data_IF_529793977470
#
_entry.id   IF_529793977470
#
_cell.length_a   1.000
_cell.length_b   1.000
_cell.length_c   1.000
_cell.angle_alpha   90.00
_cell.angle_beta   90.00
_cell.angle_gamma   90.00
#
_symmetry.space_group_name_H-M   'P 1'
#
loop_
_entity.id
_entity.type
_entity.pdbx_description
1 polymer ?
#
# COMPACT_ATOMS: atom_id res chain seq x y z
N UNK A 1 -20.95 9.00 -11.63
CA UNK A 1 -20.45 8.19 -10.21
C UNK A 1 -18.88 7.97 -10.35
N UNK A 2 -17.89 9.03 -9.80
CA UNK A 2 -16.98 8.76 -10.49
C UNK A 2 -16.01 8.02 -8.45
N UNK A 3 -15.37 6.80 -9.21
CA UNK A 3 -13.97 6.06 -8.40
C UNK A 3 -12.22 6.36 -9.21
N UNK A 4 -11.76 7.14 -8.02
CA UNK A 4 -10.61 7.36 -8.21
C UNK A 4 -9.68 6.49 -7.03
N UNK A 5 -9.12 5.08 -7.87
CA UNK A 5 -7.93 4.64 -7.13
C UNK A 5 -6.87 4.57 -7.41
N UNK A 6 -6.38 4.75 -5.85
CA UNK A 6 -4.73 4.99 -6.21
C UNK A 6 -3.41 3.34 -6.09
N UNK A 7 -2.56 3.58 -7.29
CA UNK A 7 -1.98 2.38 -7.09
C UNK A 7 -0.99 2.06 -5.70
N UNK A 8 -0.53 0.92 -5.38
CA UNK A 8 0.22 0.99 -4.11
C UNK A 8 1.95 0.46 -4.83
N UNK A 9 2.84 -0.17 -4.24
CA UNK A 9 4.24 -0.86 -4.27
C UNK A 9 3.98 -1.20 -5.75
N UNK A 10 5.07 -0.98 -6.39
CA UNK A 10 5.28 -1.48 -7.91
C UNK A 10 4.66 -0.93 -9.26
N UNK A 11 4.37 -0.09 -9.04
CA UNK A 11 3.46 1.15 -9.82
C UNK A 11 4.93 2.09 -10.33
N UNK A 12 6.10 2.54 -9.58
CA UNK A 12 7.04 3.04 -9.42
C UNK A 12 7.89 2.86 -11.04
N UNK A 13 8.22 4.17 -11.34
CA UNK A 13 8.99 4.13 -13.13
C UNK A 13 9.77 5.45 -13.02
N UNK A 14 11.18 5.20 -13.46
CA UNK A 14 12.07 6.40 -13.65
C UNK A 14 11.11 7.59 -15.01
N UNK A 15 11.46 8.55 -14.27
CA UNK A 15 10.89 9.71 -14.84
C UNK A 15 9.30 10.13 -14.52
N UNK A 16 9.25 9.41 -13.02
CA UNK A 16 7.92 9.89 -12.77
C UNK A 16 7.48 10.63 -11.97
N UNK A 17 6.61 11.74 -12.62
CA UNK A 17 6.41 13.33 -11.61
C UNK A 17 6.98 14.32 -12.82
N UNK A 18 8.07 13.49 -13.52
CA UNK A 18 9.01 14.69 -14.13
C UNK A 18 8.12 15.84 -14.77
N UNK A 19 7.36 15.49 -15.49
CA UNK A 19 6.01 15.98 -16.77
C UNK A 19 5.21 17.18 -15.39
N UNK A 20 4.82 16.61 -14.48
CA UNK A 20 4.07 16.97 -13.28
C UNK A 20 4.82 18.86 -13.27
N UNK A 21 5.82 18.17 -12.31
CA UNK A 21 6.74 19.17 -12.15
C UNK A 21 7.78 19.97 -12.73
N UNK A 22 7.17 20.22 -14.27
CA UNK A 22 7.63 21.08 -15.37
C UNK A 22 6.22 21.90 -16.11
N UNK A 23 5.74 21.02 -15.38
CA UNK A 23 4.13 21.45 -15.85
C UNK A 23 3.39 22.69 -15.11
N UNK A 24 3.08 22.45 -13.99
CA UNK A 24 2.42 22.73 -12.90
C UNK A 24 2.80 23.74 -11.80
N UNK A 25 2.80 24.97 -11.68
CA UNK A 25 3.59 25.33 -10.27
C UNK A 25 3.08 25.02 -8.86
N UNK A 26 1.86 24.44 -8.94
CA UNK A 26 1.60 23.89 -7.44
C UNK A 26 2.24 22.59 -7.57
N UNK A 27 2.65 21.83 -8.39
CA UNK A 27 3.64 20.39 -8.33
C UNK A 27 4.58 20.50 -8.06
N UNK A 28 5.20 21.73 -8.60
CA UNK A 28 6.98 22.19 -8.36
C UNK A 28 7.02 22.29 -6.42
N UNK A 29 6.12 23.09 -6.49
CA UNK A 29 6.01 23.72 -4.71
C UNK A 29 5.76 22.12 -3.56
N UNK A 30 4.76 21.51 -4.32
CA UNK A 30 4.59 20.17 -3.38
C UNK A 30 5.78 19.20 -3.80
N UNK A 31 6.53 19.16 -4.82
CA UNK A 31 7.39 18.21 -4.88
C UNK A 31 8.38 18.86 -3.85
N UNK A 32 9.07 20.47 -3.85
CA UNK A 32 9.99 21.03 -3.40
C UNK A 32 9.64 21.07 -1.75
N UNK A 33 8.59 21.15 -1.35
CA UNK A 33 8.13 20.73 0.20
C UNK A 33 8.22 19.34 0.60
N UNK A 34 8.19 18.08 -0.47
CA UNK A 34 8.56 16.78 -0.52
C UNK A 34 9.78 16.49 0.14
N UNK A 35 10.91 17.58 -0.51
CA UNK A 35 12.21 17.22 -0.39
C UNK A 35 12.47 18.01 0.83
N UNK A 36 12.00 18.56 1.45
CA UNK A 36 12.04 19.52 2.67
C UNK A 36 11.76 18.46 4.04
N UNK A 37 10.51 18.03 3.50
CA UNK A 37 10.10 17.10 4.68
C UNK A 37 10.69 15.54 5.01
N UNK A 38 11.21 15.39 4.26
CA UNK A 38 12.08 13.95 3.64
C UNK A 38 13.45 14.01 3.57
N UNK A 39 14.11 15.20 3.96
CA UNK A 39 15.30 15.14 4.17
C UNK A 39 16.16 15.28 3.20
N UNK A 40 15.63 14.66 1.53
CA UNK A 40 16.64 14.71 0.82
C UNK A 40 16.00 15.19 -0.80
N UNK A 41 16.37 15.37 -1.51
CA UNK A 41 15.89 15.32 -2.86
C UNK A 41 15.91 14.01 -3.46
N UNK A 42 14.26 13.57 -3.10
CA UNK A 42 13.44 12.72 -3.79
C UNK A 42 13.04 12.53 -5.22
N UNK A 43 13.41 14.18 -5.54
CA UNK A 43 12.57 14.65 -6.79
C UNK A 43 14.11 14.07 -7.73
N UNK A 44 15.33 14.15 -7.56
CA UNK A 44 16.61 13.62 -8.75
C UNK A 44 16.31 11.97 -8.77
N UNK A 45 15.66 11.10 -8.05
CA UNK A 45 15.24 9.77 -7.77
C UNK A 45 14.29 9.57 -8.77
N UNK A 46 13.28 10.25 -8.22
CA UNK A 46 11.99 10.55 -8.98
C UNK A 46 12.03 10.59 -10.83
N UNK A 47 12.53 11.49 -10.83
CA UNK A 47 13.06 12.04 -12.15
C UNK A 47 13.96 11.55 -13.20
N UNK A 48 15.45 11.01 -12.55
CA UNK A 48 16.47 10.99 -13.48
C UNK A 48 16.75 9.23 -13.06
N UNK A 49 16.70 8.98 -11.18
CA UNK A 49 16.82 7.56 -10.71
C UNK A 49 16.56 6.56 -11.42
N UNK A 50 17.39 5.52 -11.53
CA UNK A 50 17.49 4.05 -11.93
C UNK A 50 16.49 3.56 -11.43
N UNK A 51 15.92 1.94 -11.71
CA UNK A 51 14.48 0.81 -11.35
C UNK A 51 15.40 0.52 -10.15
N UNK A 52 16.23 0.68 -9.91
CA UNK A 52 17.36 -0.31 -8.02
C UNK A 52 17.36 1.20 -7.33
N UNK A 53 17.46 2.47 -7.41
CA UNK A 53 17.43 3.53 -6.95
C UNK A 53 15.39 3.76 -6.37
N UNK A 54 14.71 3.40 -7.29
CA UNK A 54 13.37 3.69 -6.55
C UNK A 54 12.63 2.39 -5.96
N UNK A 55 13.95 1.56 -6.00
CA UNK A 55 13.46 0.17 -5.00
C UNK A 55 13.95 0.28 -3.45
N UNK A 56 14.74 1.05 -3.61
CA UNK A 56 15.25 1.42 -2.03
C UNK A 56 14.29 2.08 -1.29
N UNK A 57 14.20 1.24 -0.34
CA UNK A 57 13.07 1.61 0.88
C UNK A 57 12.59 3.08 1.26
N UNK A 58 13.17 4.00 1.41
CA UNK A 58 12.93 4.87 1.71
C UNK A 58 12.49 5.75 0.57
N UNK A 59 12.21 4.87 -0.18
CA UNK A 59 12.19 6.22 -2.11
C UNK A 59 10.64 5.46 -2.53
N UNK A 60 10.79 4.14 -2.46
CA UNK A 60 9.24 3.03 -3.08
C UNK A 60 7.79 3.75 -2.86
N UNK A 61 8.33 4.13 -1.71
CA UNK A 61 6.46 4.42 -0.98
C UNK A 61 6.10 6.16 -0.93
N UNK A 62 7.12 6.74 -0.34
CA UNK A 62 6.80 8.22 -0.95
C UNK A 62 6.87 8.27 -2.33
N UNK A 63 7.81 7.97 -2.98
CA UNK A 63 7.87 8.13 -4.52
C UNK A 63 6.35 8.31 -5.43
N UNK A 64 5.48 6.94 -5.22
CA UNK A 64 4.41 6.95 -5.34
C UNK A 64 2.98 7.48 -4.57
N UNK A 65 3.79 8.02 -3.52
CA UNK A 65 2.64 8.72 -2.97
C UNK A 65 2.45 10.16 -3.71
N UNK A 66 3.84 10.66 -3.63
CA UNK A 66 4.16 12.13 -4.32
C UNK A 66 3.05 12.39 -5.50
N UNK A 67 4.16 11.23 -6.49
CA UNK A 67 3.56 11.65 -7.80
C UNK A 67 1.61 11.04 -7.64
N UNK A 68 0.95 10.15 -7.34
CA UNK A 68 -0.72 10.26 -7.05
C UNK A 68 -1.28 11.25 -6.54
N UNK A 69 -0.50 11.83 -4.83
CA UNK A 69 -1.31 12.96 -4.50
C UNK A 69 -1.24 14.07 -5.14
N UNK A 70 0.17 14.56 -6.39
CA UNK A 70 0.57 15.59 -6.20
C UNK A 70 -0.54 15.86 -7.46
N UNK A 71 -0.54 14.53 -8.74
CA UNK A 71 -1.51 14.29 -9.71
C UNK A 71 -3.30 15.06 -9.19
N UNK A 72 -3.30 14.45 -8.21
CA UNK A 72 -4.72 14.52 -7.85
C UNK A 72 -4.91 15.89 -7.58
N UNK A 73 -4.03 16.23 -6.71
CA UNK A 73 -4.01 17.98 -6.06
C UNK A 73 -4.22 19.19 -7.50
N UNK A 74 -3.21 18.73 -8.77
CA UNK A 74 -2.96 19.73 -9.90
C UNK A 74 -4.62 19.27 -10.72
N UNK A 75 -5.40 18.63 -10.95
CA UNK A 75 -6.11 18.38 -11.19
C UNK A 75 -7.59 19.56 -10.79
N UNK A 76 -7.35 20.15 -9.59
CA UNK A 76 -7.49 21.08 -9.10
C UNK A 76 -9.41 20.99 -8.92
N UNK A 77 -10.35 21.56 -9.65
CA UNK A 77 -11.70 21.57 -9.94
C UNK A 77 -12.08 20.27 -10.65
N UNK A 78 -11.61 19.79 -11.28
CA UNK A 78 -11.65 18.29 -12.26
C UNK A 78 -11.38 17.24 -11.39
N UNK A 79 -10.83 17.34 -10.26
CA UNK A 79 -10.98 15.96 -9.11
C UNK A 79 -12.10 16.55 -8.56
N UNK A 80 -13.18 15.38 -8.72
CA UNK A 80 -14.18 15.31 -8.55
C UNK A 80 -14.95 13.90 -8.13
N UNK A 81 -14.38 13.36 -6.80
CA UNK A 81 -14.42 11.80 -6.33
C UNK A 81 -15.72 11.92 -5.54
N UNK A 82 -16.10 10.67 -6.09
CA UNK A 82 -17.62 9.98 -5.22
C UNK A 82 -17.24 9.29 -4.29
N UNK A 83 -16.37 8.05 -4.73
CA UNK A 83 -15.58 7.36 -3.54
C UNK A 83 -13.98 7.51 -4.04
N UNK A 84 -13.05 6.85 -2.81
CA UNK A 84 -11.45 6.80 -3.65
C UNK A 84 -11.55 5.18 -2.72
N UNK A 85 -10.29 4.97 -3.40
CA UNK A 85 -9.83 3.48 -2.60
C UNK A 85 -8.12 3.85 -3.19
N UNK A 86 -7.09 2.83 -2.34
CA UNK A 86 -6.15 2.36 -2.80
C UNK A 86 -5.12 1.59 -2.37
N UNK A 87 -4.68 0.83 -3.14
CA UNK A 87 -4.09 -0.73 -2.99
C UNK A 87 -2.95 -0.32 -1.50
N UNK A 88 -3.13 -0.92 -0.62
CA UNK A 88 -2.04 -0.87 0.36
C UNK A 88 -1.67 0.47 0.68
N UNK A 89 -0.54 1.00 0.18
CA UNK A 89 0.00 1.71 0.17
C UNK A 89 -0.77 2.97 -0.49
N UNK A 90 -1.56 3.23 -1.24
CA UNK A 90 -2.54 3.70 -1.90
C UNK A 90 -3.69 4.50 -1.53
N UNK A 91 -3.75 3.37 -0.21
CA UNK A 91 -4.14 3.76 0.88
C UNK A 91 -4.22 5.13 1.84
N UNK A 92 -2.93 5.49 1.80
CA UNK A 92 -2.42 7.17 2.24
C UNK A 92 -2.96 8.12 1.01
N UNK A 93 -2.36 8.13 0.12
CA UNK A 93 -3.04 8.72 -1.53
C UNK A 93 -4.42 9.07 -1.26
N UNK A 94 -5.55 8.05 -1.47
CA UNK A 94 -6.53 7.99 -1.06
C UNK A 94 -6.96 8.95 0.36
N UNK A 95 -6.68 8.91 1.07
CA UNK A 95 -6.51 9.53 2.00
C UNK A 95 -6.45 10.73 2.47
N UNK A 96 -5.34 11.50 1.31
CA UNK A 96 -4.80 12.65 1.07
C UNK A 96 -5.89 13.18 -0.02
N UNK A 97 -6.02 12.58 -0.45
CA UNK A 97 -7.04 13.00 -1.75
C UNK A 97 -8.20 13.59 -1.49
N UNK A 98 -8.93 12.34 -1.08
CA UNK A 98 -10.06 12.68 -0.16
C UNK A 98 -10.43 13.86 1.22
N UNK A 99 -9.23 13.93 1.78
CA UNK A 99 -9.53 15.40 2.57
C UNK A 99 -9.10 14.67 4.21
N UNK A 100 -9.70 13.39 4.17
CA UNK A 100 -9.15 13.01 5.09
C UNK A 100 -7.69 13.34 6.12
N UNK A 101 -6.51 13.23 5.27
CA UNK A 101 -5.10 13.76 5.84
C UNK A 101 -4.89 14.78 4.90
N UNK A 102 -4.17 15.80 4.82
CA UNK A 102 -3.41 17.02 4.71
C UNK A 102 -1.86 16.15 3.99
N UNK A 103 -1.42 16.75 2.86
CA UNK A 103 -0.14 16.57 2.32
C UNK A 103 0.91 16.12 3.49
N UNK A 104 1.45 16.78 3.79
CA UNK A 104 2.39 16.97 4.88
C UNK A 104 2.34 15.50 6.04
N UNK A 105 1.45 15.23 6.26
CA UNK A 105 1.06 14.32 7.66
C UNK A 105 0.92 12.72 6.71
N UNK A 106 0.46 13.02 5.61
CA UNK A 106 0.02 11.71 4.59
C UNK A 106 1.88 11.52 4.57
N UNK A 107 2.54 12.26 3.76
CA UNK A 107 3.91 12.31 3.61
C UNK A 107 5.12 11.62 4.71
N UNK A 108 4.55 12.16 5.76
CA UNK A 108 5.76 11.72 7.28
C UNK A 108 4.83 10.57 7.48
N UNK A 109 3.91 10.06 7.64
CA UNK A 109 3.33 8.55 7.81
C UNK A 109 3.79 7.68 6.79
N UNK A 110 3.64 7.60 5.48
CA UNK A 110 4.12 7.36 4.13
C UNK A 110 5.60 6.59 4.41
N UNK A 111 6.47 7.82 4.80
CA UNK A 111 8.21 7.33 5.35
C UNK A 111 8.21 6.63 6.31
N UNK A 112 7.05 6.97 7.37
CA UNK A 112 7.19 6.23 8.82
C UNK A 112 6.88 4.83 8.33
N UNK A 113 5.93 4.63 7.32
CA UNK A 113 5.13 3.41 7.37
C UNK A 113 6.66 2.63 6.71
N UNK A 114 7.08 3.50 5.76
CA UNK A 114 8.23 2.67 4.38
C UNK A 114 9.19 1.94 5.64
N UNK A 115 9.81 2.94 6.56
CA UNK A 115 11.32 2.81 7.82
C UNK A 115 10.60 1.36 8.31
N UNK A 116 9.57 1.35 8.88
CA UNK A 116 8.87 0.89 10.01
C UNK A 116 8.86 -0.48 9.13
N UNK A 117 8.13 -1.42 8.03
CA UNK A 117 7.96 -2.38 7.11
C UNK A 117 9.34 -2.87 7.50
N UNK A 118 10.46 -1.62 6.66
CA UNK A 118 11.73 -2.71 6.31
C UNK A 118 12.36 -3.17 7.40
N UNK A 119 12.19 -2.48 8.64
CA UNK A 119 12.69 -2.82 10.01
C UNK A 119 12.20 -4.17 10.24
N UNK A 120 10.90 -4.33 10.26
CA UNK A 120 10.33 -5.73 10.45
C UNK A 120 10.71 -6.58 9.53
N UNK A 121 10.74 -6.69 8.35
CA UNK A 121 11.67 -7.41 7.53
C UNK A 121 13.33 -7.53 7.83
N UNK A 122 14.14 -6.87 8.22
CA UNK A 122 15.64 -7.09 9.29
C UNK A 122 14.96 -7.74 10.15
N UNK A 123 14.17 -8.08 11.30
CA UNK A 123 14.13 -8.65 12.17
C UNK A 123 13.75 -9.84 12.08
N UNK A 124 13.19 -10.60 11.04
CA UNK A 124 12.64 -11.72 11.10
C UNK A 124 13.16 -12.08 9.61
N UNK A 125 13.61 -12.79 8.41
CA UNK A 125 13.36 -13.12 7.41
C UNK A 125 11.88 -13.71 7.09
N UNK A 126 11.34 -13.17 5.77
CA UNK A 126 10.01 -13.54 5.56
C UNK A 126 9.73 -13.54 4.08
N UNK A 127 8.73 -13.60 3.54
CA UNK A 127 8.78 -13.21 2.04
C UNK A 127 6.85 -13.51 2.05
N UNK A 128 6.54 -13.66 0.49
CA UNK A 128 5.48 -13.30 -0.23
C UNK A 128 5.45 -14.57 -1.00
N UNK A 129 4.42 -14.62 -1.69
CA UNK A 129 4.53 -15.62 -2.91
C UNK A 129 2.72 -15.27 -3.59
N UNK A 130 2.92 -14.96 -4.85
CA UNK A 130 1.83 -15.03 -5.97
C UNK A 130 0.88 -16.32 -6.45
N UNK A 131 -0.15 -16.53 -5.41
CA UNK A 131 -1.33 -17.71 -6.00
C UNK A 131 -1.93 -17.36 -7.11
N UNK A 132 -2.25 -17.94 -8.76
CA UNK A 132 -3.04 -18.05 -9.53
C UNK A 132 -3.86 -19.38 -9.57
N UNK A 133 -5.15 -18.63 -9.86
CA UNK A 133 -5.77 -20.16 -11.06
C UNK A 133 -6.40 -21.17 -9.09
N UNK A 134 -6.49 -20.83 -8.19
CA UNK A 134 -7.53 -21.04 -6.98
C UNK A 134 -8.66 -19.94 -6.48
N UNK A 135 -9.55 -20.16 -6.04
CA UNK A 135 -10.62 -19.55 -5.00
C UNK A 135 -9.78 -19.22 -3.93
N UNK A 136 -10.42 -17.85 -3.41
CA UNK A 136 -10.52 -17.49 -1.71
C UNK A 136 -10.03 -18.44 -0.64
N UNK A 137 -11.11 -19.25 -0.58
CA UNK A 137 -11.53 -20.20 0.60
C UNK A 137 -10.15 -21.17 0.24
N UNK A 138 -10.11 -21.97 -0.90
CA UNK A 138 -8.50 -23.00 -0.91
C UNK A 138 -7.91 -22.20 -0.56
N UNK A 139 -7.40 -21.05 -0.98
CA UNK A 139 -5.98 -20.68 -0.93
C UNK A 139 -5.99 -20.11 1.14
N UNK A 140 -7.06 -20.04 1.83
CA UNK A 140 -6.94 -19.69 3.08
C UNK A 140 -7.20 -20.97 3.74
N UNK A 141 -7.88 -22.11 3.24
CA UNK A 141 -7.30 -23.35 3.91
C UNK A 141 -5.88 -23.58 4.01
N UNK A 142 -5.66 -24.13 2.83
CA UNK A 142 -4.33 -23.99 2.83
C UNK A 142 -2.91 -23.61 3.78
N UNK A 143 -3.23 -22.46 3.31
CA UNK A 143 -2.59 -21.14 4.74
C UNK A 143 -2.83 -21.87 6.19
N UNK A 144 -3.72 -21.97 6.30
CA UNK A 144 -4.41 -22.32 7.97
C UNK A 144 -3.84 -23.72 8.21
N UNK A 145 -3.92 -24.50 7.52
CA UNK A 145 -3.30 -25.79 7.94
C UNK A 145 -1.78 -26.44 7.34
N UNK A 146 -1.04 -24.91 6.99
CA UNK A 146 0.19 -24.99 6.64
C UNK A 146 0.90 -24.79 8.16
N UNK A 147 2.05 -25.28 8.45
CA UNK A 147 2.77 -25.39 9.89
C UNK A 147 3.66 -23.92 9.75
N UNK A 148 3.52 -22.88 10.50
CA UNK A 148 4.70 -21.74 10.64
C UNK A 148 3.16 -20.63 10.23
N UNK A 149 4.09 -19.44 10.18
CA UNK A 149 2.93 -18.70 9.52
C UNK A 149 2.96 -18.29 7.97
N UNK A 150 1.56 -18.43 7.79
CA UNK A 150 1.46 -18.04 6.32
C UNK A 150 -0.28 -17.94 6.18
N UNK A 151 -0.51 -16.62 5.70
CA UNK A 151 -1.76 -16.40 5.27
C UNK A 151 -1.74 -15.95 4.37
N UNK A 152 -3.52 -15.67 3.79
CA UNK A 152 -3.30 -14.66 2.22
C UNK A 152 -3.57 -12.97 2.58
N UNK A 153 -2.69 -12.78 1.60
CA UNK A 153 -2.69 -11.39 2.09
C UNK A 153 -2.96 -10.15 1.32
N UNK A 154 -3.39 -10.43 0.09
CA UNK A 154 -3.47 -9.58 -1.05
C UNK A 154 -4.77 -10.49 -1.71
N UNK A 155 -6.04 -9.72 -1.78
CA UNK A 155 -6.80 -10.61 -2.62
C UNK A 155 -7.14 -9.89 -3.98
N UNK A 156 -6.43 -9.84 -4.65
CA UNK A 156 -6.06 -8.96 -5.99
C UNK A 156 -7.41 -8.72 -7.10
N UNK A 157 -7.93 -9.83 -7.47
CA UNK A 157 -9.12 -10.33 -8.54
C UNK A 157 -9.57 -11.89 -8.37
N UNK A 158 -10.50 -12.00 -8.65
CA UNK A 158 -11.11 -13.44 -8.69
C UNK A 158 -9.88 -14.40 -9.17
N UNK A 159 -9.34 -15.17 -8.55
CA UNK A 159 -8.09 -16.55 -9.07
C UNK A 159 -6.58 -16.06 -8.96
N UNK A 160 -6.10 -14.59 -8.51
CA UNK A 160 -5.38 -13.99 -8.07
C UNK A 160 -4.95 -13.17 -6.65
N UNK A 161 -4.36 -14.31 -5.81
CA UNK A 161 -3.85 -13.68 -4.56
C UNK A 161 -2.31 -13.60 -4.23
N UNK A 162 -2.58 -13.33 -3.51
CA UNK A 162 -0.35 -13.04 -2.58
C UNK A 162 -0.90 -13.93 -1.15
N UNK A 163 0.08 -14.62 -0.82
CA UNK A 163 0.22 -15.28 0.77
C UNK A 163 1.35 -14.77 1.24
N UNK A 164 1.09 -14.18 2.37
CA UNK A 164 2.93 -13.76 3.16
C UNK A 164 2.90 -14.59 4.20
N UNK A 165 4.48 -14.70 4.79
CA UNK A 165 4.69 -15.46 6.06
C UNK A 165 6.14 -15.66 6.04
N UNK A 166 6.51 -16.87 7.17
CA UNK A 166 7.70 -17.18 7.47
C UNK A 166 8.29 -18.22 5.82
N UNK A 167 9.45 -17.70 5.73
CA UNK A 167 10.07 -18.26 4.42
C UNK A 167 9.36 -20.21 3.93
N UNK A 168 9.47 -20.77 5.01
CA UNK A 168 9.54 -22.07 4.70
C UNK A 168 7.96 -22.50 4.98
N UNK A 169 7.24 -21.34 5.70
CA UNK A 169 6.02 -21.38 5.60
C UNK A 169 5.57 -21.19 3.82
N UNK A 170 5.50 -20.60 3.19
CA UNK A 170 5.31 -19.94 1.97
C UNK A 170 5.65 -21.10 1.29
N UNK A 171 6.68 -21.54 1.31
CA UNK A 171 7.45 -22.44 0.62
C UNK A 171 6.48 -23.78 0.30
N UNK A 172 6.29 -24.04 1.75
CA UNK A 172 5.13 -25.65 1.81
C UNK A 172 3.93 -24.55 1.82
N UNK A 173 3.31 -23.89 1.92
CA UNK A 173 1.80 -23.33 1.41
C UNK A 173 2.05 -23.51 -0.27
N UNK A 174 3.30 -23.18 -0.78
CA UNK A 174 3.38 -23.00 -2.46
C UNK A 174 3.15 -24.56 -2.71
N UNK A 175 3.80 -25.42 -2.72
CA UNK A 175 3.67 -26.87 -2.93
C UNK A 175 2.43 -27.39 -3.31
N UNK A 176 1.50 -26.92 -1.70
CA UNK A 176 0.19 -27.52 -1.25
C UNK A 176 -0.96 -27.19 -2.47
N UNK A 177 -0.64 -25.60 -2.55
CA UNK A 177 -1.41 -24.78 -3.68
C UNK A 177 -1.13 -25.61 -4.73
N UNK A 178 0.12 -25.90 -5.04
CA UNK A 178 0.25 -26.96 -6.47
C UNK A 178 -0.89 -27.88 -6.94
N UNK A 179 -0.27 -28.32 -5.71
CA UNK A 179 -0.74 -29.76 -5.42
C UNK A 179 -2.77 -29.80 -5.89
N UNK A 180 -2.79 -28.50 -5.26
CA UNK A 180 -4.69 -28.49 -5.35
C UNK A 180 -5.02 -27.56 -6.70
N UNK A 181 -4.16 -27.96 -7.61
CA UNK A 181 -4.46 -26.95 -8.36
C UNK A 181 -3.97 -25.49 -9.36
N UNK A 182 -3.26 -24.79 -8.02
CA UNK A 182 -2.95 -23.39 -8.61
C UNK A 182 -2.22 -23.63 -9.57
N UNK A 183 -2.60 -22.69 -10.79
CA UNK A 183 -1.78 -22.69 -12.05
C UNK A 183 -0.54 -22.03 -11.88
N UNK A 184 -0.19 -21.14 -11.09
CA UNK A 184 1.00 -20.90 -10.36
C UNK A 184 1.18 -20.50 -8.62
N UNK A 185 1.96 -20.90 -8.28
CA UNK A 185 2.10 -20.75 -6.99
C UNK A 185 3.85 -20.19 -6.61
N UNK A 186 4.15 -18.66 -6.95
CA UNK A 186 5.55 -18.10 -6.98
C UNK A 186 5.75 -17.32 -6.07
N UNK A 187 7.32 -17.38 -5.35
CA UNK A 187 7.94 -16.69 -4.51
C UNK A 187 7.80 -15.32 -5.43
N UNK A 188 7.97 -14.16 -4.60
CA UNK A 188 7.69 -12.52 -4.79
C UNK A 188 9.18 -12.60 -4.84
N UNK A 189 10.10 -11.43 -5.62
CA UNK A 189 11.39 -11.49 -5.13
C UNK A 189 11.06 -9.53 -4.24
N UNK A 190 10.77 -10.14 -2.83
CA UNK A 190 10.52 -8.99 -1.67
C UNK A 190 10.62 -9.43 -0.42
N UNK A 191 11.34 -8.03 0.18
CA UNK A 191 11.88 -8.75 1.51
C UNK A 191 11.75 -8.85 2.59
N UNK A 192 10.19 -9.42 2.01
CA UNK A 192 9.34 -9.94 3.68
C UNK A 192 7.89 -9.84 3.76
N UNK A 193 6.92 -10.42 4.40
CA UNK A 193 6.03 -10.54 4.61
C UNK A 193 4.93 -9.84 5.20
N UNK A 194 4.83 -8.99 3.97
CA UNK A 194 3.25 -7.74 4.05
C UNK A 194 2.12 -8.34 4.33
N UNK A 195 1.43 -7.46 4.96
CA UNK A 195 0.05 -7.90 5.40
C UNK A 195 -0.08 -9.10 6.17
N UNK A 196 0.72 -9.71 7.07
CA UNK A 196 0.94 -11.12 7.89
C UNK A 196 1.15 -10.26 9.23
N UNK A 197 1.25 -11.15 10.14
CA UNK A 197 1.29 -11.19 11.77
C UNK A 197 2.57 -10.93 11.87
N UNK A 198 3.93 -11.17 11.19
CA UNK A 198 5.20 -10.62 10.75
C UNK A 198 5.41 -9.19 10.86
N UNK A 199 4.38 -7.83 10.68
CA UNK A 199 4.23 -7.00 10.09
C UNK A 199 3.95 -6.68 11.71
N UNK A 200 3.51 -7.11 12.79
CA UNK A 200 3.44 -6.59 14.09
C UNK A 200 4.39 -5.41 14.96
N UNK A 201 5.44 -5.70 14.31
CA UNK A 201 6.23 -4.71 14.74
C UNK A 201 6.10 -2.81 14.10
N UNK A 202 6.02 -3.42 12.80
CA UNK A 202 5.93 -2.35 11.93
C UNK A 202 4.70 -1.64 12.19
N UNK A 203 3.46 -2.36 12.51
CA UNK A 203 2.23 -1.47 12.79
C UNK A 203 2.08 -0.85 14.33
N UNK A 204 2.79 -1.42 15.33
CA UNK A 204 3.11 -0.60 16.19
C UNK A 204 3.29 0.76 15.86
N UNK A 205 4.82 0.95 15.87
CA UNK A 205 5.81 1.70 15.27
C UNK A 205 4.95 3.05 14.48
N UNK A 206 4.20 2.23 13.50
CA UNK A 206 2.61 3.18 12.43
C UNK A 206 1.85 3.63 13.29
N UNK A 207 1.64 2.67 14.31
CA UNK A 207 0.17 2.82 15.03
C UNK A 207 0.56 4.65 15.97
N UNK A 208 1.53 4.55 16.19
CA UNK A 208 2.02 5.57 17.30
C UNK A 208 1.82 6.74 16.49
N UNK A 209 2.33 6.88 15.59
CA UNK A 209 2.17 7.98 14.50
C UNK A 209 0.81 8.39 13.89
N UNK A 210 -0.05 7.27 13.44
CA UNK A 210 -1.23 7.38 13.06
C UNK A 210 -2.30 7.98 14.07
N UNK A 211 -2.06 7.43 15.58
CA UNK A 211 -2.64 8.21 16.60
C UNK A 211 -1.88 9.70 16.61
N UNK A 212 -0.97 9.88 16.30
CA UNK A 212 -0.74 11.68 17.02
C UNK A 212 -0.65 12.11 15.73
N UNK A 213 -1.64 11.76 14.50
CA UNK A 213 -1.98 12.50 13.36
C UNK A 213 -3.79 13.18 13.47
N UNK A 214 -3.59 14.21 13.20
CA UNK A 214 -4.99 14.78 12.65
C UNK A 214 -6.01 14.23 11.47
N UNK A 215 -6.83 13.20 11.64
CA UNK A 215 -7.86 13.48 10.60
C UNK A 215 -8.96 14.14 10.50
N UNK A 216 -9.49 14.56 9.63
CA UNK A 216 -10.45 15.25 8.66
C UNK A 216 -11.78 14.68 8.06
N UNK A 217 -12.88 15.06 8.23
CA UNK A 217 -14.13 14.18 7.71
C UNK A 217 -13.79 14.32 6.18
N UNK A 218 -13.43 13.21 5.56
CA UNK A 218 -13.00 13.01 4.23
C UNK A 218 -14.48 13.77 3.45
N UNK A 219 -14.45 14.05 2.04
CA UNK A 219 -15.40 14.91 1.04
C UNK A 219 -16.42 13.67 0.51
N UNK A 220 -15.56 12.38 0.55
CA UNK A 220 -16.43 11.24 0.24
C UNK A 220 -15.53 10.26 0.62
N UNK A 221 -16.59 9.25 0.90
CA UNK A 221 -15.95 7.94 1.59
C UNK A 221 -14.73 7.04 0.98
N UNK A 222 -13.89 6.78 1.77
CA UNK A 222 -12.36 5.58 1.47
C UNK A 222 -12.98 4.32 1.74
N UNK A 223 -13.00 3.43 0.33
CA UNK A 223 -13.31 1.86 0.44
C UNK A 223 -11.55 1.65 1.35
N UNK A 224 -11.50 1.23 2.42
CA UNK A 224 -10.06 0.55 2.84
C UNK A 224 -9.92 -0.86 2.76
N UNK A 225 -8.97 -1.09 2.70
CA UNK A 225 -8.07 -2.42 2.86
C UNK A 225 -8.96 -3.30 3.84
N UNK A 226 -8.77 -2.98 4.71
CA UNK A 226 -9.36 -4.21 5.90
C UNK A 226 -10.51 -4.88 5.80
N UNK A 227 -11.41 -3.48 5.59
CA UNK A 227 -13.01 -3.87 5.69
C UNK A 227 -13.97 -3.80 4.67
N UNK A 228 -12.98 -3.55 3.34
CA UNK A 228 -13.15 -3.29 2.02
C UNK A 228 -15.00 -3.34 2.19
N UNK A 229 -15.18 -1.94 2.84
CA UNK A 229 -16.25 -1.14 2.68
C UNK A 229 -16.28 0.56 3.08
N UNK A 230 -17.43 1.23 2.42
CA UNK A 230 -17.28 2.45 2.15
C UNK A 230 -16.95 2.91 3.30
N UNK A 231 -15.92 3.71 4.30
CA UNK A 231 -15.86 4.71 5.39
C UNK A 231 -15.66 5.84 5.05
N UNK A 232 -16.36 6.93 6.11
CA UNK A 232 -16.78 8.42 6.09
C UNK A 232 -16.02 8.25 7.77
N UNK A 233 -16.73 8.07 9.15
CA UNK A 233 -16.27 7.87 9.87
C UNK A 233 -14.46 8.50 10.21
N UNK A 234 -14.17 9.56 10.82
CA UNK A 234 -12.50 9.46 10.85
C UNK A 234 -11.90 8.85 11.69
N UNK A 235 -12.71 8.38 13.00
CA UNK A 235 -12.12 7.11 14.05
C UNK A 235 -12.39 5.68 13.24
N UNK A 236 -13.30 5.28 12.57
CA UNK A 236 -13.41 4.19 11.66
C UNK A 236 -12.05 4.08 11.15
N UNK A 237 -11.94 5.21 10.05
CA UNK A 237 -10.61 5.06 9.15
C UNK A 237 -9.78 5.25 9.85
N UNK A 238 -9.12 6.30 10.92
CA UNK A 238 -7.65 5.69 11.85
C UNK A 238 -7.83 4.55 11.88
N UNK A 239 -8.75 3.34 12.76
CA UNK A 239 -8.35 2.43 13.23
C UNK A 239 -8.66 1.70 12.22
N UNK A 240 -9.22 1.33 11.21
CA UNK A 240 -8.54 0.30 9.96
C UNK A 240 -6.98 0.50 9.81
N UNK A 241 -6.45 1.85 9.45
CA UNK A 241 -5.49 2.45 8.69
C UNK A 241 -4.34 1.73 9.74
N UNK A 242 -4.44 1.61 11.15
CA UNK A 242 -3.61 0.84 12.08
C UNK A 242 -3.37 -0.43 11.55
N UNK A 243 -4.76 -1.17 11.31
CA UNK A 243 -4.58 -2.61 11.19
C UNK A 243 -3.95 -3.32 9.88
N UNK A 244 -3.84 -2.23 9.20
CA UNK A 244 -3.67 -2.31 8.16
C UNK A 244 -2.38 -3.20 7.25
N UNK A 245 -1.38 -2.92 8.26
CA UNK A 245 -0.10 -3.44 8.05
C UNK A 245 -0.14 -5.59 8.48
N UNK A 246 -0.87 -5.36 9.03
CA UNK A 246 -1.24 -7.38 9.66
C UNK A 246 -2.27 -7.77 9.03
N UNK A 247 -3.45 -7.21 8.91
CA UNK A 247 -4.28 -7.37 8.41
C UNK A 247 -4.77 -7.49 6.46
N UNK A 248 -5.14 -8.54 5.56
CA UNK A 248 -5.40 -8.35 4.43
C UNK A 248 -5.48 -7.66 3.71
N UNK A 249 -5.23 -7.26 2.49
CA UNK A 249 -5.90 -6.00 1.25
C UNK A 249 -7.14 -6.59 0.29
N UNK A 250 -7.99 -6.62 0.95
CA UNK A 250 -9.44 -7.19 0.06
C UNK A 250 -9.49 -6.08 -1.00
N UNK A 251 -9.15 -6.26 -1.81
CA UNK A 251 -8.64 -5.48 -2.97
C UNK A 251 -10.05 -5.64 -4.06
N UNK A 252 -10.51 -6.93 -4.15
CA UNK A 252 -11.50 -7.31 -5.26
C UNK A 252 -12.86 -7.47 -4.28
N UNK A 253 -12.63 -7.36 -3.12
CA UNK A 253 -13.92 -7.40 -2.41
C UNK A 253 -14.37 -5.46 -2.70
N UNK A 254 -13.32 -4.73 -2.20
CA UNK A 254 -13.46 -3.73 -2.41
C UNK A 254 -13.93 -2.73 -3.68
N UNK A 255 -13.12 -3.41 -4.67
CA UNK A 255 -13.81 -2.80 -6.07
C UNK A 255 -15.07 -3.50 -6.19
N UNK A 256 -15.89 -4.74 -6.03
CA UNK A 256 -16.85 -4.82 -6.12
C UNK A 256 -18.16 -4.19 -5.26
N UNK A 257 -17.63 -2.97 -4.65
CA UNK A 257 -18.55 -2.70 -3.71
C UNK A 257 -18.68 -1.13 -3.85
N UNK A 258 -17.15 -0.61 -5.14
CA UNK A 258 -17.42 0.21 -5.42
C UNK A 258 -18.29 0.64 -6.65
#
# INVERSE_FOLDING_TARGET
MNAYIFPGQGAQFSGMGLNLYETSPLAQELFEQANKILGFQITDIMFEGTAEDLKQTKVTQPAIFLHSVILAKTLGTNFKPNMVAGHSLGEFSALVANGALNFEDGLRLVSKRALAMQKACELQPSTMAAVLGLDDDVVEKICAMTEGIVVAANYNCPGQLVISGDVEAVHRACEALKAEGAKRALVLPVGGAFHSPLMEPAREELAAAIENTHFSKPNCPIYQNVTANAVIDETAIKLNLISQLTAPVRWTQSVQKM
#
